data_IF_244435839813
#
_entry.id   IF_244435839813
#
_cell.length_a   1.000
_cell.length_b   1.000
_cell.length_c   1.000
_cell.angle_alpha   90.00
_cell.angle_beta   90.00
_cell.angle_gamma   90.00
#
_symmetry.space_group_name_H-M   'P 1'
#
loop_
_entity.id
_entity.type
_entity.pdbx_description
1 polymer ?
#
# COMPACT_ATOMS: atom_id res chain seq x y z
N UNK A 1 21.68 -22.58 -65.87
CA UNK A 1 22.66 -22.06 -65.08
C UNK A 1 22.79 -20.49 -65.33
N UNK A 2 22.47 -19.46 -64.41
CA UNK A 2 22.31 -19.47 -63.05
C UNK A 2 20.99 -19.27 -62.16
N UNK A 3 20.87 -19.82 -61.18
CA UNK A 3 19.78 -20.23 -60.06
C UNK A 3 19.62 -18.46 -59.37
N UNK A 4 18.22 -17.83 -59.07
CA UNK A 4 17.82 -16.83 -58.06
C UNK A 4 18.37 -16.76 -57.00
N UNK A 5 19.50 -16.12 -56.49
CA UNK A 5 19.33 -16.02 -55.04
C UNK A 5 18.51 -14.93 -54.29
N UNK A 6 17.53 -16.01 -53.55
CA UNK A 6 16.52 -15.33 -52.76
C UNK A 6 17.23 -15.50 -51.17
N UNK A 7 17.88 -14.43 -50.78
CA UNK A 7 18.09 -14.51 -49.48
C UNK A 7 16.95 -14.63 -48.73
N UNK A 8 16.90 -15.89 -47.98
CA UNK A 8 16.12 -16.20 -46.65
C UNK A 8 15.80 -15.73 -45.43
N UNK A 9 15.28 -14.46 -45.45
CA UNK A 9 14.69 -13.80 -44.31
C UNK A 9 14.35 -15.47 -42.98
N UNK A 10 14.92 -15.65 -41.91
CA UNK A 10 14.46 -16.11 -40.93
C UNK A 10 13.00 -16.05 -40.86
N UNK A 11 12.43 -17.30 -40.82
CA UNK A 11 10.70 -17.26 -40.79
C UNK A 11 10.85 -17.59 -39.15
N UNK A 12 10.75 -16.54 -38.40
CA UNK A 12 10.75 -16.88 -37.01
C UNK A 12 8.70 -16.11 -37.42
N UNK A 13 8.44 -17.16 -37.55
CA UNK A 13 6.95 -17.24 -38.17
C UNK A 13 6.45 -17.16 -36.37
N UNK A 14 5.23 -16.44 -36.13
CA UNK A 14 3.67 -16.07 -35.30
C UNK A 14 3.49 -17.29 -34.14
N UNK A 15 4.62 -18.63 -34.60
CA UNK A 15 4.51 -19.46 -33.21
C UNK A 15 5.31 -18.85 -32.07
N UNK A 16 6.33 -18.09 -32.03
CA UNK A 16 6.89 -17.38 -31.48
C UNK A 16 6.45 -16.49 -30.06
N UNK A 17 4.93 -15.67 -30.94
CA UNK A 17 3.94 -14.78 -30.03
C UNK A 17 2.92 -15.38 -28.87
N UNK A 18 3.35 -17.18 -28.85
CA UNK A 18 2.34 -17.73 -27.83
C UNK A 18 2.42 -19.18 -27.50
N UNK A 19 3.98 -18.98 -27.29
CA UNK A 19 4.51 -20.26 -26.61
C UNK A 19 3.71 -20.93 -25.41
N UNK A 20 2.77 -22.03 -25.18
CA UNK A 20 1.95 -21.73 -23.80
C UNK A 20 3.14 -22.09 -22.48
N UNK A 21 4.41 -22.53 -23.41
CA UNK A 21 5.88 -22.80 -22.24
C UNK A 21 6.14 -21.62 -21.69
N UNK A 22 5.97 -20.53 -21.86
CA UNK A 22 6.96 -19.42 -21.58
C UNK A 22 5.74 -19.12 -20.10
N UNK A 23 4.66 -19.24 -20.01
CA UNK A 23 3.86 -18.97 -18.62
C UNK A 23 4.64 -20.27 -17.67
N UNK A 24 5.30 -20.88 -17.75
CA UNK A 24 5.68 -21.82 -16.55
C UNK A 24 7.44 -21.47 -17.04
N UNK A 25 8.14 -20.91 -17.43
CA UNK A 25 9.73 -20.38 -17.28
C UNK A 25 9.54 -19.64 -16.04
N UNK A 26 11.00 -19.63 -15.24
CA UNK A 26 10.95 -18.99 -13.41
C UNK A 26 10.99 -17.75 -14.48
N UNK A 27 11.18 -16.48 -13.44
CA UNK A 27 11.37 -15.42 -13.67
C UNK A 27 12.56 -14.61 -14.26
N UNK A 28 13.52 -15.20 -13.77
CA UNK A 28 14.78 -15.07 -14.19
C UNK A 28 15.39 -15.38 -15.93
N UNK A 29 14.70 -16.56 -16.02
CA UNK A 29 14.03 -17.17 -17.44
C UNK A 29 13.75 -16.22 -18.15
N UNK A 30 12.55 -15.64 -17.76
CA UNK A 30 12.01 -14.90 -18.74
C UNK A 30 12.70 -13.32 -19.28
N UNK A 31 13.41 -12.70 -18.16
CA UNK A 31 14.39 -12.19 -18.05
C UNK A 31 15.60 -12.02 -19.45
N UNK A 32 15.79 -13.26 -19.38
CA UNK A 32 16.77 -13.70 -20.48
C UNK A 32 16.15 -13.72 -22.05
N UNK A 33 15.13 -13.83 -21.74
CA UNK A 33 14.02 -14.11 -23.12
C UNK A 33 13.80 -13.04 -23.88
N UNK A 34 13.70 -11.76 -22.96
CA UNK A 34 13.19 -10.70 -22.70
C UNK A 34 14.17 -9.89 -23.78
N UNK A 35 15.78 -10.18 -23.01
CA UNK A 35 17.08 -9.81 -23.70
C UNK A 35 17.26 -10.24 -24.83
N UNK A 36 17.13 -11.11 -25.22
CA UNK A 36 17.18 -11.99 -26.19
C UNK A 36 16.68 -11.44 -27.43
N UNK A 37 15.53 -10.84 -26.98
CA UNK A 37 14.27 -10.02 -27.93
C UNK A 37 12.96 -11.40 -28.31
N UNK A 38 13.16 -11.74 -27.60
CA UNK A 38 11.78 -13.08 -27.21
C UNK A 38 10.49 -12.16 -27.35
N UNK A 39 10.04 -11.18 -28.29
CA UNK A 39 8.44 -10.66 -27.82
C UNK A 39 7.55 -11.49 -26.83
N UNK A 40 7.42 -12.84 -27.21
CA UNK A 40 6.26 -13.27 -25.69
C UNK A 40 6.67 -13.32 -24.41
N UNK A 41 8.25 -13.57 -23.99
CA UNK A 41 8.66 -13.46 -23.25
C UNK A 41 7.89 -12.03 -22.26
N UNK A 42 7.72 -10.84 -22.19
CA UNK A 42 7.31 -9.57 -22.01
C UNK A 42 5.93 -9.78 -21.53
N UNK A 43 5.26 -10.41 -22.59
CA UNK A 43 3.41 -10.57 -22.26
C UNK A 43 3.49 -11.98 -21.06
N UNK A 44 4.29 -12.97 -21.39
CA UNK A 44 4.02 -13.62 -20.00
C UNK A 44 4.27 -13.31 -18.93
N UNK A 45 5.37 -12.45 -18.68
CA UNK A 45 5.88 -11.71 -17.10
C UNK A 45 5.15 -10.37 -17.13
N UNK A 46 4.26 -9.99 -17.90
CA UNK A 46 3.04 -8.85 -17.64
C UNK A 46 1.81 -9.74 -17.23
N UNK A 47 1.20 -10.84 -17.62
CA UNK A 47 0.20 -11.69 -17.25
C UNK A 47 0.24 -12.41 -16.00
N UNK A 48 1.45 -12.46 -15.57
CA UNK A 48 1.87 -13.10 -14.60
C UNK A 48 1.62 -12.22 -13.13
N UNK A 49 1.93 -10.93 -14.09
CA UNK A 49 2.50 -9.62 -12.25
C UNK A 49 1.56 -8.53 -12.56
N UNK A 50 0.02 -8.55 -13.70
CA UNK A 50 -0.40 -7.32 -13.90
C UNK A 50 -1.65 -6.95 -13.01
N UNK A 51 -1.88 -8.52 -12.36
CA UNK A 51 -3.49 -7.94 -11.64
C UNK A 51 -3.29 -8.29 -10.40
N UNK A 52 -1.67 -8.74 -9.68
CA UNK A 52 -1.06 -8.47 -8.72
C UNK A 52 -0.85 -6.81 -8.11
N UNK A 53 -0.07 -5.99 -9.49
CA UNK A 53 0.51 -5.15 -9.37
C UNK A 53 -0.74 -3.68 -9.36
N UNK A 54 -1.70 -3.84 -10.34
CA UNK A 54 -3.20 -3.40 -9.97
C UNK A 54 -4.17 -3.35 -9.15
N UNK A 55 -3.28 -4.40 -8.39
CA UNK A 55 -4.46 -4.11 -6.42
C UNK A 55 -3.68 -3.69 -5.79
N UNK A 56 -2.79 -3.97 -6.08
CA UNK A 56 -0.92 -3.42 -5.08
C UNK A 56 -1.95 -1.47 -5.36
N UNK A 57 -1.68 -0.91 -6.45
CA UNK A 57 -1.68 0.26 -6.82
C UNK A 57 -2.92 0.90 -6.68
N UNK A 58 -3.64 0.24 -7.14
CA UNK A 58 -5.46 0.21 -6.70
C UNK A 58 -5.32 0.79 -5.13
N UNK A 59 -4.93 -0.09 -4.12
CA UNK A 59 -4.60 0.33 -3.03
C UNK A 59 -3.72 1.14 -2.50
N UNK A 60 -2.99 1.73 -3.23
CA UNK A 60 -2.16 3.17 -3.17
C UNK A 60 -2.79 4.11 -3.25
N UNK A 61 -3.48 4.28 -4.27
CA UNK A 61 -3.99 5.71 -5.22
C UNK A 61 -5.82 5.89 -5.00
N UNK A 62 -6.36 4.94 -4.86
CA UNK A 62 -7.75 4.85 -4.47
C UNK A 62 -8.51 5.34 -6.39
N UNK A 63 -8.32 5.24 -6.87
CA UNK A 63 -8.59 6.11 -8.29
C UNK A 63 -8.12 4.75 -9.18
N UNK A 64 -8.94 4.20 -9.70
CA UNK A 64 -8.68 3.11 -10.77
C UNK A 64 -8.01 3.25 -11.93
N UNK A 65 -8.46 4.75 -12.42
CA UNK A 65 -7.39 5.19 -13.72
C UNK A 65 -6.49 5.45 -13.03
N UNK A 66 -5.59 6.07 -12.40
CA UNK A 66 -4.45 6.41 -11.77
C UNK A 66 -3.90 5.33 -11.75
N UNK A 67 -4.34 4.75 -11.50
CA UNK A 67 -3.67 2.91 -10.48
C UNK A 67 -3.16 2.27 -12.31
N UNK A 68 -4.14 2.36 -13.11
CA UNK A 68 -4.45 1.75 -14.36
C UNK A 68 -2.93 2.85 -15.35
N UNK A 69 -2.64 3.54 -14.89
CA UNK A 69 -1.85 4.92 -15.45
C UNK A 69 -0.47 4.85 -14.96
N UNK A 70 -0.47 4.61 -13.73
CA UNK A 70 0.96 3.78 -12.87
C UNK A 70 1.29 2.54 -13.27
N UNK A 71 0.52 1.57 -13.36
CA UNK A 71 0.39 0.27 -13.53
C UNK A 71 1.51 0.55 -15.09
N UNK A 72 1.13 0.96 -16.04
CA UNK A 72 1.45 0.99 -17.62
C UNK A 72 2.62 1.73 -17.66
N UNK A 73 3.12 2.74 -16.54
CA UNK A 73 4.35 2.99 -16.25
C UNK A 73 5.27 2.56 -15.74
N UNK A 74 4.70 1.25 -14.62
CA UNK A 74 5.58 0.57 -14.13
C UNK A 74 6.04 -0.20 -15.14
N UNK A 75 5.08 -1.02 -15.81
CA UNK A 75 6.05 -2.03 -17.03
C UNK A 75 6.42 -1.42 -17.97
N UNK A 76 6.21 -0.16 -18.65
CA UNK A 76 7.47 0.64 -19.57
C UNK A 76 8.83 0.85 -19.08
N UNK A 77 8.77 1.21 -17.77
CA UNK A 77 10.02 1.20 -17.23
C UNK A 77 10.81 -0.04 -16.66
N UNK A 78 10.00 -0.89 -16.27
CA UNK A 78 10.03 -2.39 -16.10
C UNK A 78 10.97 -3.15 -17.42
N UNK A 79 10.57 -2.89 -18.52
CA UNK A 79 10.58 -3.20 -19.99
C UNK A 79 12.14 -2.56 -20.51
N UNK A 80 12.06 -1.06 -20.37
CA UNK A 80 13.41 -0.54 -20.59
C UNK A 80 14.34 -0.95 -20.11
N UNK A 81 14.15 -1.00 -18.53
CA UNK A 81 15.28 -1.26 -17.62
C UNK A 81 15.77 -2.82 -17.74
N UNK A 82 14.81 -3.69 -18.29
CA UNK A 82 15.62 -4.88 -18.61
C UNK A 82 16.65 -4.93 -19.70
N UNK A 83 16.16 -4.50 -20.89
CA UNK A 83 16.97 -4.08 -21.69
C UNK A 83 18.02 -3.31 -21.74
N UNK A 84 18.37 -2.16 -21.03
CA UNK A 84 19.24 -1.22 -20.54
C UNK A 84 20.50 -2.19 -19.72
N UNK A 85 20.09 -2.81 -19.25
CA UNK A 85 21.09 -3.68 -18.09
C UNK A 85 20.97 -4.75 -17.86
N UNK A 86 22.02 -5.56 -17.71
CA UNK A 86 22.37 -7.08 -17.57
C UNK A 86 22.41 -7.32 -16.68
N UNK A 87 22.29 -6.35 -15.01
CA UNK A 87 22.36 -6.93 -13.86
C UNK A 87 20.93 -8.64 -13.47
N UNK A 88 21.53 -8.97 -12.43
CA UNK A 88 20.88 -10.00 -12.25
C UNK A 88 19.45 -9.39 -10.96
N UNK A 89 18.17 -9.53 -12.07
CA UNK A 89 16.89 -9.12 -11.38
C UNK A 89 16.38 -10.25 -10.50
N UNK A 90 15.88 -10.03 -9.50
CA UNK A 90 15.36 -10.80 -8.46
C UNK A 90 13.37 -9.69 -9.15
N UNK A 91 12.79 -10.36 -9.86
CA UNK A 91 11.82 -9.62 -10.56
C UNK A 91 10.58 -9.21 -9.77
N UNK A 92 10.23 -10.06 -8.90
CA UNK A 92 8.79 -9.58 -8.02
C UNK A 92 8.96 -8.72 -7.10
N UNK A 93 10.43 -8.45 -6.20
CA UNK A 93 10.57 -7.37 -5.27
C UNK A 93 10.78 -6.23 -6.14
N UNK A 94 11.78 -6.12 -7.24
CA UNK A 94 12.32 -5.62 -8.35
C UNK A 94 10.81 -4.59 -9.14
N UNK A 95 9.86 -5.18 -9.25
CA UNK A 95 8.54 -4.81 -10.21
C UNK A 95 7.28 -4.02 -8.70
N UNK A 96 7.94 -4.65 -7.43
CA UNK A 96 7.09 -3.88 -6.59
C UNK A 96 7.96 -2.68 -6.13
N UNK A 97 9.14 -2.78 -6.16
CA UNK A 97 9.70 -1.56 -5.88
C UNK A 97 9.64 -0.01 -6.67
N UNK A 98 9.41 -0.60 -8.39
CA UNK A 98 9.01 0.01 -9.07
C UNK A 98 7.61 1.08 -9.07
N UNK A 99 6.54 0.00 -8.25
CA UNK A 99 5.40 0.16 -8.28
C UNK A 99 5.30 1.53 -7.47
N UNK A 100 5.65 0.55 -6.34
CA UNK A 100 5.94 1.65 -4.79
C UNK A 100 6.29 3.06 -5.40
N UNK A 101 7.55 3.39 -5.85
CA UNK A 101 7.95 4.51 -6.17
C UNK A 101 6.90 5.21 -7.35
N UNK A 102 6.71 4.44 -8.26
CA UNK A 102 5.55 4.94 -8.62
C UNK A 102 4.39 5.53 -8.14
N UNK A 103 3.81 5.09 -7.53
CA UNK A 103 2.77 5.53 -6.45
C UNK A 103 2.88 6.29 -5.77
N UNK A 104 3.87 6.45 -5.27
CA UNK A 104 4.62 7.56 -3.87
C UNK A 104 4.88 9.21 -4.83
N UNK A 105 5.41 8.68 -5.83
CA UNK A 105 5.74 10.07 -7.04
C UNK A 105 4.12 10.55 -7.60
N UNK A 106 4.00 9.48 -7.59
CA UNK A 106 1.90 10.05 -7.95
C UNK A 106 1.16 10.70 -7.04
N UNK A 107 1.36 10.43 -5.35
CA UNK A 107 0.59 10.58 -4.21
C UNK A 107 1.42 12.14 -4.03
N UNK A 108 2.54 12.72 -4.70
CA UNK A 108 3.21 13.69 -4.19
C UNK A 108 3.07 15.23 -5.22
N UNK A 109 2.39 14.59 -5.95
CA UNK A 109 2.16 15.59 -6.96
C UNK A 109 0.83 15.93 -6.26
N UNK A 110 0.77 17.83 -6.72
CA UNK A 110 -0.48 18.76 -6.44
C UNK A 110 -1.55 18.02 -7.33
N UNK A 111 -2.71 17.27 -6.98
CA UNK A 111 -3.52 17.27 -7.32
C UNK A 111 -4.66 18.53 -7.71
N UNK A 112 -4.80 19.00 -8.88
CA UNK A 112 -5.76 20.10 -9.41
C UNK A 112 -6.96 19.80 -8.50
N UNK A 113 -7.78 20.63 -7.83
CA UNK A 113 -9.16 20.53 -7.56
C UNK A 113 -10.12 20.07 -8.53
N UNK A 114 -10.77 19.08 -8.83
CA UNK A 114 -11.62 18.76 -9.94
C UNK A 114 -11.94 17.24 -10.27
N UNK A 115 -11.20 16.00 -9.38
CA UNK A 115 -11.09 14.61 -9.87
C UNK A 115 -11.82 13.60 -8.64
N UNK A 116 -13.22 14.12 -8.65
CA UNK A 116 -13.48 12.89 -7.72
C UNK A 116 -13.29 11.70 -8.19
N UNK A 117 -12.20 10.83 -8.03
CA UNK A 117 -12.12 9.52 -8.01
C UNK A 117 -13.80 9.06 -7.62
N UNK A 118 -14.52 8.39 -8.63
CA UNK A 118 -15.48 7.78 -8.35
C UNK A 118 -14.94 6.00 -7.60
N UNK A 119 -15.65 6.02 -6.32
CA UNK A 119 -15.55 5.32 -5.53
C UNK A 119 -15.96 4.12 -6.19
N UNK A 120 -15.76 2.85 -7.01
CA UNK A 120 -16.17 1.69 -6.93
C UNK A 120 -16.03 0.80 -5.80
N UNK A 121 -17.15 1.18 -4.91
CA UNK A 121 -17.29 0.02 -4.15
C UNK A 121 -18.58 -0.84 -5.05
N UNK A 122 -18.00 -2.28 -4.30
CA UNK A 122 -18.45 -3.53 -5.41
C UNK A 122 -20.39 -3.00 -4.37
N UNK A 123 -21.13 -2.75 -5.86
CA UNK A 123 -22.53 -2.81 -5.63
C UNK A 123 -22.66 -4.40 -5.69
N UNK A 124 -22.62 -4.86 -4.68
CA UNK A 124 -23.28 -6.58 -4.99
C UNK A 124 -24.84 -6.32 -4.36
N UNK A 125 -26.21 -6.37 -6.24
CA UNK A 125 -26.73 -6.56 -5.71
C UNK A 125 -27.42 -7.98 -5.47
N UNK A 126 -28.36 -7.80 -4.81
CA UNK A 126 -29.10 -9.29 -4.06
C UNK A 126 -29.19 -9.49 -2.58
N UNK A 127 -30.56 -9.28 -1.65
CA UNK A 127 -30.90 -10.02 -0.71
C UNK A 127 -29.61 -10.67 -0.09
N UNK A 128 -29.40 -10.38 1.52
CA UNK A 128 -29.63 -11.54 2.34
C UNK A 128 -29.21 -10.92 3.90
N UNK A 129 -29.83 -11.43 4.79
CA UNK A 129 -29.14 -11.74 6.52
C UNK A 129 -28.04 -10.64 6.77
N UNK A 130 -29.44 -10.33 8.01
CA UNK A 130 -28.26 -9.46 9.03
C UNK A 130 -26.63 -9.62 8.89
N UNK A 131 -25.93 -11.02 9.11
CA UNK A 131 -24.36 -11.43 9.19
C UNK A 131 -23.51 -11.03 8.05
N UNK A 132 -24.21 -10.79 6.80
CA UNK A 132 -23.59 -10.44 5.66
C UNK A 132 -23.19 -8.85 5.45
N UNK A 133 -24.75 -8.57 6.49
CA UNK A 133 -24.45 -6.99 6.19
C UNK A 133 -23.03 -6.73 7.16
N UNK A 134 -23.32 -6.80 8.56
CA UNK A 134 -22.24 -7.05 9.22
C UNK A 134 -21.00 -7.08 9.15
N UNK A 135 -20.75 -8.44 7.85
CA UNK A 135 -19.47 -8.43 7.93
C UNK A 135 -18.74 -7.65 6.48
N UNK A 136 -19.53 -6.82 6.30
CA UNK A 136 -19.33 -5.92 4.85
C UNK A 136 -19.03 -4.93 5.47
N UNK A 137 -19.65 -4.50 6.77
CA UNK A 137 -19.15 -3.27 7.47
C UNK A 137 -18.01 -3.08 8.09
N UNK A 138 -17.73 -4.61 8.53
CA UNK A 138 -16.34 -4.69 9.52
C UNK A 138 -15.41 -4.24 8.46
N UNK A 139 -15.49 -5.03 7.06
CA UNK A 139 -14.40 -5.20 6.30
C UNK A 139 -14.78 -3.89 5.60
N UNK A 140 -15.40 -2.96 5.69
CA UNK A 140 -15.09 -1.54 5.09
C UNK A 140 -14.09 -0.21 6.26
N UNK A 141 -14.66 -0.96 7.35
CA UNK A 141 -14.13 -0.40 8.57
C UNK A 141 -12.54 -0.75 8.53
N UNK A 142 -12.06 -1.69 8.56
CA UNK A 142 -10.71 -2.46 8.57
C UNK A 142 -10.13 -1.57 7.35
N UNK A 143 -10.74 -1.37 6.22
CA UNK A 143 -9.67 -1.04 4.84
C UNK A 143 -9.40 0.62 5.08
N UNK A 144 -10.69 0.97 5.97
CA UNK A 144 -10.50 2.37 6.75
C UNK A 144 -9.33 2.88 7.15
N UNK A 145 -9.45 1.81 8.15
CA UNK A 145 -8.03 1.84 9.20
C UNK A 145 -6.67 1.68 8.73
N UNK A 146 -6.59 0.86 7.56
CA UNK A 146 -5.48 0.69 6.67
C UNK A 146 -4.99 1.78 5.91
N UNK A 147 -6.35 2.62 5.61
CA UNK A 147 -5.84 3.68 5.15
C UNK A 147 -5.21 5.28 6.45
N UNK A 148 -5.77 4.86 7.30
CA UNK A 148 -5.33 5.83 8.38
C UNK A 148 -3.96 5.80 8.53
N UNK A 149 -3.41 4.10 8.38
CA UNK A 149 -2.06 4.11 8.61
C UNK A 149 -0.82 4.73 7.90
N UNK A 150 0.13 4.76 8.72
CA UNK A 150 1.46 5.80 8.07
C UNK A 150 1.70 4.73 6.61
N UNK A 151 2.13 5.76 5.45
CA UNK A 151 2.26 4.59 4.31
C UNK A 151 3.39 4.20 4.33
N UNK A 152 4.27 4.25 4.56
CA UNK A 152 5.69 2.81 5.26
C UNK A 152 4.53 1.70 5.85
N UNK A 153 3.72 1.92 6.25
CA UNK A 153 3.28 1.01 7.45
C UNK A 153 2.20 0.49 6.78
N UNK A 154 1.51 0.53 6.13
CA UNK A 154 0.65 0.55 5.35
C UNK A 154 1.24 -0.38 3.76
N UNK A 155 2.37 0.49 3.19
CA UNK A 155 2.66 -0.95 2.06
C UNK A 155 3.29 -2.03 2.62
N UNK A 156 4.25 -1.78 3.88
CA UNK A 156 4.88 -3.21 4.28
C UNK A 156 3.96 -3.92 4.38
N UNK A 157 2.56 -3.77 5.13
CA UNK A 157 1.40 -4.61 5.56
C UNK A 157 0.61 -5.10 4.07
N UNK A 158 0.56 -4.43 2.77
CA UNK A 158 -0.06 -4.47 1.80
C UNK A 158 0.77 -6.10 0.94
N UNK A 159 2.04 -5.44 1.04
CA UNK A 159 2.76 -6.44 0.23
C UNK A 159 3.45 -7.72 0.73
N UNK A 160 3.19 -7.68 2.48
CA UNK A 160 2.74 -8.69 3.17
C UNK A 160 1.51 -9.82 3.12
N UNK A 161 0.23 -8.99 3.25
CA UNK A 161 -0.87 -10.01 3.32
C UNK A 161 -1.58 -9.96 2.34
N UNK A 162 -1.74 -9.18 1.36
CA UNK A 162 -2.17 -8.94 -0.40
C UNK A 162 -0.90 -10.06 -1.64
N UNK A 163 -0.14 -9.37 -1.43
CA UNK A 163 0.40 -9.48 -2.16
C UNK A 163 1.73 -11.20 -1.89
N UNK A 164 1.82 -11.34 -0.42
CA UNK A 164 2.55 -12.37 -0.13
C UNK A 164 4.04 -12.78 -0.48
N UNK A 165 4.74 -11.24 -0.05
CA UNK A 165 6.44 -11.21 -0.07
C UNK A 165 7.34 -11.68 1.02
N UNK A 166 7.87 -12.34 1.08
CA UNK A 166 8.68 -12.64 1.93
C UNK A 166 9.61 -11.31 2.64
N UNK A 167 9.85 -11.26 3.91
CA UNK A 167 10.06 -10.17 4.89
C UNK A 167 11.55 -9.65 3.91
N UNK A 168 12.51 -10.64 3.50
CA UNK A 168 14.11 -10.28 2.42
C UNK A 168 13.45 -9.39 1.53
N UNK A 169 11.90 -9.99 0.40
CA UNK A 169 11.45 -9.55 -0.53
C UNK A 169 10.87 -7.79 0.17
N UNK A 170 9.85 -7.71 0.94
CA UNK A 170 9.71 -6.33 1.21
C UNK A 170 10.73 -6.00 1.76
N UNK A 171 12.15 -5.53 2.33
CA UNK A 171 13.09 -5.39 2.83
C UNK A 171 13.78 -4.52 1.31
N UNK A 172 13.38 -5.72 0.29
CA UNK A 172 14.24 -5.35 -0.87
C UNK A 172 13.22 -4.48 -1.70
N UNK A 173 12.11 -4.47 -2.10
CA UNK A 173 11.08 -3.61 -2.58
C UNK A 173 10.83 -1.83 -1.56
N UNK A 174 11.04 -2.23 -0.45
CA UNK A 174 11.43 -0.88 0.66
C UNK A 174 12.30 -0.15 0.23
N UNK A 175 13.23 -1.06 0.09
CA UNK A 175 15.12 -0.28 -0.21
C UNK A 175 15.54 -0.24 1.57
N UNK A 176 14.70 -1.08 2.33
CA UNK A 176 15.28 -0.96 3.67
C UNK A 176 15.57 -2.16 4.44
N UNK A 177 15.81 -2.51 5.87
CA UNK A 177 16.39 -3.59 6.82
C UNK A 177 14.90 -4.63 7.23
N UNK A 178 15.34 -6.20 6.85
CA UNK A 178 14.66 -6.86 7.54
C UNK A 178 14.16 -6.50 8.78
N UNK A 179 15.07 -5.99 9.79
CA UNK A 179 14.69 -5.75 11.00
C UNK A 179 13.59 -4.41 11.47
N UNK A 180 13.86 -3.60 9.71
CA UNK A 180 12.82 -2.22 9.94
C UNK A 180 11.95 -2.64 9.64
N UNK A 181 11.34 -3.75 8.21
CA UNK A 181 10.36 -4.66 8.26
C UNK A 181 9.78 -5.09 9.03
N UNK A 182 10.05 -5.77 10.08
CA UNK A 182 9.87 -6.25 11.20
C UNK A 182 8.81 -5.77 11.80
N UNK A 183 9.95 -4.46 12.38
CA UNK A 183 9.26 -3.41 13.08
C UNK A 183 8.13 -2.50 12.16
N UNK A 184 8.09 -1.96 10.99
CA UNK A 184 7.09 -1.87 10.53
C UNK A 184 5.78 -2.38 10.54
N UNK A 185 5.62 -3.53 10.24
CA UNK A 185 4.39 -4.83 10.49
C UNK A 185 3.82 -4.90 11.85
N UNK A 186 4.96 -5.23 12.48
CA UNK A 186 4.52 -5.04 14.44
C UNK A 186 3.58 -3.83 14.21
N UNK A 187 3.83 -2.29 14.27
CA UNK A 187 3.28 -1.20 14.28
C UNK A 187 1.89 -1.02 13.55
N UNK A 188 1.79 -1.65 12.48
CA UNK A 188 0.78 -1.45 11.71
C UNK A 188 -0.19 -2.62 12.18
N UNK A 189 0.33 -3.66 12.29
CA UNK A 189 -1.06 -4.31 13.48
C UNK A 189 -1.21 -4.04 14.63
N UNK A 190 -0.72 -3.89 15.33
CA UNK A 190 -0.54 -2.66 16.65
C UNK A 190 -1.92 -1.58 16.33
N UNK A 191 -1.16 -0.67 15.05
CA UNK A 191 -2.11 0.22 14.58
C UNK A 191 -3.64 -0.27 14.27
N UNK A 192 -3.87 -1.01 13.65
CA UNK A 192 -5.19 -1.39 12.92
C UNK A 192 -5.91 -2.04 14.95
N UNK A 193 -5.17 -2.50 15.16
CA UNK A 193 -5.80 -2.93 16.79
C UNK A 193 -6.32 -2.13 17.37
N UNK A 194 -5.56 -1.11 17.46
CA UNK A 194 -6.06 0.46 18.51
C UNK A 194 -6.91 0.98 17.92
N UNK A 195 -7.40 1.18 16.54
CA UNK A 195 -7.93 1.27 15.68
C UNK A 195 -9.80 0.73 16.02
N UNK A 196 -9.03 -0.79 16.02
CA UNK A 196 -10.41 -1.32 16.51
C UNK A 196 -10.86 -0.86 17.92
N UNK A 197 -10.03 -1.31 18.93
CA UNK A 197 -10.40 -0.84 20.17
C UNK A 197 -10.96 0.58 19.98
N UNK A 198 -10.59 1.71 19.29
CA UNK A 198 -10.94 2.81 20.39
C UNK A 198 -12.06 3.24 19.25
N UNK A 199 -13.41 2.42 18.35
CA UNK A 199 -14.69 2.50 18.26
C UNK A 199 -15.09 1.70 19.50
N UNK A 200 -14.92 0.74 20.14
CA UNK A 200 -15.66 0.46 21.12
C UNK A 200 -15.31 1.11 22.78
N UNK A 201 -14.63 2.21 22.70
CA UNK A 201 -14.41 2.73 23.46
C UNK A 201 -15.86 4.46 23.63
N UNK A 202 -16.18 4.16 24.91
CA UNK A 202 -16.95 5.39 25.09
C UNK A 202 -15.96 6.82 25.33
N UNK A 203 -16.68 7.79 25.21
CA UNK A 203 -15.84 8.92 25.52
C UNK A 203 -16.18 9.53 26.88
N UNK A 204 -16.51 9.43 28.01
CA UNK A 204 -16.32 8.94 29.31
C UNK A 204 -15.05 8.13 30.05
N UNK A 205 -14.79 7.00 29.33
CA UNK A 205 -13.62 6.09 29.44
C UNK A 205 -12.67 6.69 29.30
N UNK A 206 -12.62 7.46 28.25
CA UNK A 206 -11.52 8.14 27.39
C UNK A 206 -11.44 9.51 28.26
N UNK A 207 -12.19 10.04 28.37
CA UNK A 207 -12.05 11.35 29.11
C UNK A 207 -11.63 11.08 30.86
N UNK A 208 -11.62 10.46 31.33
CA UNK A 208 -11.01 9.93 32.24
C UNK A 208 -9.81 9.44 31.96
N UNK A 209 -9.47 8.44 31.08
CA UNK A 209 -8.03 8.75 30.73
C UNK A 209 -7.30 9.90 30.65
N UNK A 210 -7.46 10.65 30.03
CA UNK A 210 -7.19 12.11 29.98
C UNK A 210 -7.22 12.94 30.86
N UNK A 211 -7.50 12.77 31.81
CA UNK A 211 -7.74 13.44 32.97
C UNK A 211 -7.14 13.38 34.03
N UNK A 212 -6.80 11.35 34.36
CA UNK A 212 -5.29 11.20 35.06
C UNK A 212 -3.99 11.61 34.27
N UNK A 213 -4.03 11.29 32.75
CA UNK A 213 -2.84 11.94 32.24
C UNK A 213 -2.41 13.04 32.47
N UNK A 214 -3.32 14.18 32.37
CA UNK A 214 -2.69 15.30 32.99
C UNK A 214 -2.69 15.97 34.54
N UNK A 215 -2.99 14.52 35.39
CA UNK A 215 -2.79 14.72 36.40
C UNK A 215 -0.93 14.19 36.72
N UNK A 216 -0.68 13.72 35.35
CA UNK A 216 0.79 12.51 35.70
C UNK A 216 0.21 11.50 36.25
N UNK A 217 -0.80 11.08 35.79
CA UNK A 217 -1.13 9.64 37.33
C UNK A 217 -0.83 8.33 35.84
N UNK A 218 -0.61 8.84 34.71
CA UNK A 218 -0.69 7.70 33.87
C UNK A 218 0.01 8.32 32.17
N UNK A 219 0.03 7.41 31.09
CA UNK A 219 0.23 8.16 29.79
C UNK A 219 -1.44 7.19 29.44
N UNK A 220 -1.77 8.34 28.30
CA UNK A 220 -3.26 7.66 27.61
C UNK A 220 -2.70 6.69 26.76
N UNK A 221 -3.48 5.70 26.75
CA UNK A 221 -3.31 4.44 25.71
C UNK A 221 -3.32 4.28 24.11
N UNK A 222 -2.93 3.55 23.27
CA UNK A 222 -2.79 3.32 22.11
C UNK A 222 -4.64 3.97 21.64
N UNK A 223 -5.76 3.31 22.00
CA UNK A 223 -7.07 3.13 21.59
C UNK A 223 -7.30 4.41 21.92
N UNK A 224 -7.32 4.89 23.01
CA UNK A 224 -7.93 6.54 23.62
C UNK A 224 -7.06 7.82 22.81
N UNK A 225 -6.12 7.64 22.69
CA UNK A 225 -5.32 8.52 21.63
C UNK A 225 -5.65 8.83 20.27
N UNK A 226 -6.17 7.21 19.97
CA UNK A 226 -7.23 7.13 18.54
C UNK A 226 -8.39 7.91 19.03
N UNK A 227 -9.02 7.32 19.63
CA UNK A 227 -10.25 7.96 19.75
C UNK A 227 -10.43 9.27 19.86
N UNK A 228 -9.29 9.82 20.92
CA UNK A 228 -9.23 11.38 20.91
C UNK A 228 -9.15 12.23 19.41
N UNK A 229 -8.68 11.61 18.27
CA UNK A 229 -8.33 12.06 16.85
C UNK A 229 -9.35 12.16 15.89
N UNK A 230 -10.34 11.07 16.45
CA UNK A 230 -11.76 10.73 15.58
C UNK A 230 -13.01 11.56 16.24
N UNK A 231 -12.66 11.70 17.65
CA UNK A 231 -14.60 12.27 18.56
C UNK A 231 -13.65 13.45 19.21
N UNK A 232 -14.51 14.85 18.42
CA UNK A 232 -14.38 16.58 18.34
C UNK A 232 -14.56 16.64 20.46
N UNK A 233 -15.69 16.05 20.83
CA UNK A 233 -16.05 16.18 21.95
C UNK A 233 -14.80 15.69 23.36
N UNK A 234 -13.94 14.68 23.00
CA UNK A 234 -12.79 14.07 23.61
C UNK A 234 -11.56 15.23 23.50
N UNK A 235 -11.20 15.31 22.08
CA UNK A 235 -10.49 16.35 21.44
C UNK A 235 -10.60 17.95 21.95
N UNK A 236 -12.23 18.37 22.69
CA UNK A 236 -12.79 19.72 22.91
C UNK A 236 -12.25 19.82 24.55
N UNK A 237 -12.37 18.02 25.39
CA UNK A 237 -12.01 18.51 26.73
C UNK A 237 -10.60 17.94 26.59
N UNK A 238 -10.08 17.36 26.01
CA UNK A 238 -8.44 17.39 25.85
C UNK A 238 -7.87 19.31 26.40
N UNK A 239 -8.07 19.64 25.53
CA UNK A 239 -8.02 21.41 25.17
C UNK A 239 -8.08 21.90 26.39
N UNK A 240 -9.95 21.57 26.62
CA UNK A 240 -10.10 22.26 28.11
C UNK A 240 -9.07 21.75 28.93
N UNK A 241 -8.75 20.40 29.46
CA UNK A 241 -7.80 20.30 30.62
C UNK A 241 -6.36 20.91 30.69
N UNK A 242 -5.51 21.58 29.26
CA UNK A 242 -4.59 22.26 28.76
C UNK A 242 -5.01 23.68 29.28
N UNK A 243 -5.64 23.99 28.93
CA UNK A 243 -6.46 25.77 29.67
C UNK A 243 -6.56 25.87 30.53
N UNK A 244 -7.29 24.96 31.34
CA UNK A 244 -7.29 25.15 32.76
C UNK A 244 -5.99 24.69 33.54
N UNK A 245 -4.86 23.78 33.28
CA UNK A 245 -3.88 24.04 33.66
C UNK A 245 -2.93 25.24 33.44
N UNK A 246 -3.04 25.61 32.03
CA UNK A 246 -2.53 26.76 32.21
C UNK A 246 -3.35 28.02 32.85
N UNK A 247 -4.06 27.81 33.09
CA UNK A 247 -4.94 29.07 33.80
C UNK A 247 -4.73 29.27 35.29
N UNK A 248 -4.15 27.77 35.52
CA UNK A 248 -4.01 27.69 37.33
C UNK A 248 -2.63 27.97 37.30
N UNK A 249 -1.71 27.65 36.19
CA UNK A 249 -0.67 28.21 36.73
C UNK A 249 0.28 29.96 36.58
N UNK A 250 -1.30 29.93 35.82
CA UNK A 250 -1.09 31.96 35.45
C UNK A 250 -1.56 31.97 36.71
N UNK A 251 -2.66 31.73 37.93
CA UNK A 251 -2.74 32.25 38.94
C UNK A 251 -1.42 31.96 40.26
N UNK A 252 -0.96 31.22 40.18
CA UNK A 252 0.23 31.15 40.53
C UNK A 252 1.72 31.41 39.94
N UNK A 253 1.89 32.86 39.89
CA UNK A 253 3.05 32.66 39.46
C UNK A 253 4.49 32.46 39.63
N UNK A 254 4.69 32.17 40.82
CA UNK A 254 5.96 31.92 42.15
C UNK A 254 6.89 30.45 41.11
N UNK A 255 7.94 31.55 40.94
CA UNK A 255 9.33 30.71 41.08
C UNK A 255 9.59 29.63 41.93
N UNK A 256 9.30 28.28 41.73
CA UNK A 256 10.22 27.40 42.68
C UNK A 256 11.82 27.69 42.24
N UNK A 257 12.28 28.03 43.45
CA UNK A 257 14.07 28.23 43.84
C UNK A 257 14.19 26.37 44.25
#
# INVERSE_FOLDING_TARGET
>A
MEASALTRAPARGLLARRSPLLRLESDERLVELIRAGHDGAFEALFNRYNGRLLGFCQSMLKSRQDAEDVLQEVFTNAHAAMLGDDRRINVRPWLYRIARNRCLNHLRRPVPEGQDSMDVLPHGNGTTTAEHVQMREDLRQLLADVETLPETQRTALLLREIDQLSYEEIAQAMQTTIPSVKSLLVRARIGLAESGQARLLTCDEVQIGLAEAAEGIGKLDGPARKHVRNCDGCRAFREQLRSDRKAMAALFPVGLV
#
